data_IF_935454142178
#
_entry.id   IF_935454142178
#
_cell.length_a   1.000
_cell.length_b   1.000
_cell.length_c   1.000
_cell.angle_alpha   90.00
_cell.angle_beta   90.00
_cell.angle_gamma   90.00
#
_symmetry.space_group_name_H-M   'P 1'
#
loop_
_entity.id
_entity.type
_entity.pdbx_description
1 polymer ?
#
# COMPACT_ATOMS: atom_id res chain seq x y z
N UNK A 1 -6.98 73.98 19.96
CA UNK A 1 -6.24 73.28 18.49
C UNK A 1 -5.95 72.23 18.88
N UNK A 2 -5.99 71.27 18.05
CA UNK A 2 -5.53 70.02 17.63
C UNK A 2 -7.70 69.28 18.71
N UNK A 3 -8.01 68.63 17.09
CA UNK A 3 -7.81 67.23 16.94
C UNK A 3 -7.89 66.10 17.47
N UNK A 4 -8.61 65.12 17.25
CA UNK A 4 -9.75 64.89 16.58
C UNK A 4 -9.42 63.59 15.41
N UNK A 5 -9.55 62.89 15.81
CA UNK A 5 -9.54 61.13 14.33
C UNK A 5 -10.50 60.33 14.87
N UNK A 6 -11.40 59.71 14.22
CA UNK A 6 -12.33 58.97 14.49
C UNK A 6 -11.96 57.17 13.89
N UNK A 7 -11.67 56.33 14.87
CA UNK A 7 -11.14 55.42 14.54
C UNK A 7 -12.64 54.65 13.75
N UNK A 8 -12.30 54.77 12.34
CA UNK A 8 -12.92 54.39 11.72
C UNK A 8 -12.61 52.18 11.26
N UNK A 9 -12.75 51.46 11.84
CA UNK A 9 -12.15 50.29 11.99
C UNK A 9 -12.89 49.64 10.69
N UNK A 10 -12.23 49.76 9.08
CA UNK A 10 -12.60 49.46 8.47
C UNK A 10 -13.07 47.55 8.17
N UNK A 11 -14.32 46.83 7.14
CA UNK A 11 -14.97 45.90 7.35
C UNK A 11 -13.58 44.74 6.74
N UNK A 12 -13.39 43.69 7.35
CA UNK A 12 -12.50 42.82 7.63
C UNK A 12 -12.79 41.72 6.30
N UNK A 13 -13.37 42.14 5.20
CA UNK A 13 -13.58 41.38 4.10
C UNK A 13 -12.80 40.02 4.45
N UNK A 14 -13.41 38.86 4.73
CA UNK A 14 -12.93 37.58 4.42
C UNK A 14 -13.16 37.26 2.97
N UNK A 15 -11.87 35.94 2.55
CA UNK A 15 -12.26 35.74 1.45
C UNK A 15 -13.52 34.34 0.75
N UNK A 16 -13.44 34.34 0.22
CA UNK A 16 -14.78 33.44 0.10
C UNK A 16 -14.33 32.46 -0.30
N UNK A 17 -15.05 31.43 0.88
CA UNK A 17 -14.04 29.66 1.26
C UNK A 17 -14.48 29.38 -0.82
N UNK A 18 -13.22 28.75 -1.36
CA UNK A 18 -13.31 28.24 -2.34
C UNK A 18 -14.54 27.50 -3.03
N UNK A 19 -15.20 27.13 -3.71
CA UNK A 19 -16.60 26.38 -4.74
C UNK A 19 -15.84 25.25 -4.16
N UNK A 20 -16.92 23.91 -3.68
CA UNK A 20 -16.65 22.87 -3.09
C UNK A 20 -16.65 22.01 -4.22
N UNK A 21 -15.07 21.62 -4.38
CA UNK A 21 -14.91 20.69 -5.56
C UNK A 21 -15.65 19.72 -5.59
N UNK A 22 -16.49 19.49 -6.94
CA UNK A 22 -17.40 18.37 -7.10
C UNK A 22 -16.48 17.43 -6.90
N UNK A 23 -17.95 16.65 -5.17
CA UNK A 23 -17.25 15.87 -4.84
C UNK A 23 -17.43 14.60 -5.21
N UNK A 24 -15.93 13.84 -5.62
CA UNK A 24 -15.80 12.73 -5.89
C UNK A 24 -16.31 11.92 -5.09
N UNK A 25 -17.19 11.01 -5.81
CA UNK A 25 -17.80 9.87 -4.83
C UNK A 25 -16.73 9.25 -4.59
N UNK A 26 -16.10 8.80 -3.10
CA UNK A 26 -15.41 8.16 -2.62
C UNK A 26 -15.11 6.49 -3.32
N UNK A 27 -14.87 5.78 -4.02
CA UNK A 27 -14.63 4.67 -3.95
C UNK A 27 -15.29 3.71 -2.66
N UNK A 28 -16.05 2.66 -3.03
CA UNK A 28 -16.75 1.68 -2.10
C UNK A 28 -15.62 1.35 -1.36
N UNK A 29 -15.31 1.55 0.16
CA UNK A 29 -14.35 1.02 0.54
C UNK A 29 -14.44 -1.14 0.72
N UNK A 30 -15.48 -1.36 0.46
CA UNK A 30 -15.42 -3.32 0.65
C UNK A 30 -15.05 -3.27 -1.09
N UNK A 31 -15.04 -2.47 -1.95
CA UNK A 31 -14.70 -2.74 -3.20
C UNK A 31 -13.07 -2.69 -3.23
N UNK A 32 -12.86 -1.71 -2.74
CA UNK A 32 -11.28 -1.35 -2.33
C UNK A 32 -10.68 -2.67 -2.03
N UNK A 33 -11.43 -3.07 -0.90
CA UNK A 33 -11.10 -4.09 0.36
C UNK A 33 -10.79 -5.41 -0.80
N UNK A 34 -11.88 -5.64 -1.55
CA UNK A 34 -11.74 -6.82 -2.38
C UNK A 34 -10.58 -6.59 -3.99
N UNK A 35 -10.19 -5.67 -4.19
CA UNK A 35 -9.54 -4.73 -5.26
C UNK A 35 -7.99 -5.68 -4.65
N UNK A 36 -7.61 -5.31 -3.25
CA UNK A 36 -6.00 -5.44 -2.43
C UNK A 36 -6.38 -7.14 -2.06
N UNK A 37 -7.58 -7.52 -1.77
CA UNK A 37 -7.38 -8.68 -1.94
C UNK A 37 -7.34 -9.68 -2.94
N UNK A 38 -7.81 -9.33 -4.25
CA UNK A 38 -7.79 -9.57 -5.49
C UNK A 38 -6.26 -10.01 -6.09
N UNK A 39 -5.76 -8.47 -5.99
CA UNK A 39 -4.07 -8.17 -5.85
C UNK A 39 -2.86 -9.07 -5.29
N UNK A 40 -3.71 -9.50 -3.57
CA UNK A 40 -2.82 -10.45 -3.00
C UNK A 40 -3.41 -12.00 -3.70
N UNK A 41 -4.36 -12.42 -4.13
CA UNK A 41 -4.22 -13.64 -5.05
C UNK A 41 -4.18 -13.59 -6.24
N UNK A 42 -3.38 -12.86 -6.63
CA UNK A 42 -2.58 -12.50 -7.61
C UNK A 42 -1.09 -12.99 -7.94
N UNK A 43 -0.69 -12.36 -6.99
CA UNK A 43 0.80 -12.13 -6.17
C UNK A 43 0.99 -13.45 -5.59
N UNK A 44 0.38 -14.14 -5.10
CA UNK A 44 0.16 -15.34 -4.55
C UNK A 44 0.71 -16.65 -5.37
N UNK A 45 0.17 -17.03 -6.50
CA UNK A 45 0.31 -17.50 -7.68
C UNK A 45 1.69 -17.80 -8.34
N UNK A 46 2.39 -16.13 -8.08
CA UNK A 46 4.23 -16.28 -8.81
C UNK A 46 4.70 -16.48 -7.18
N UNK A 47 4.45 -16.78 -6.25
CA UNK A 47 5.10 -16.67 -5.13
C UNK A 47 5.73 -18.67 -5.01
N UNK A 48 7.08 -18.40 -5.77
CA UNK A 48 8.07 -19.47 -5.17
C UNK A 48 8.72 -19.64 -4.21
N UNK A 49 7.92 -20.39 -2.93
CA UNK A 49 8.56 -20.56 -1.50
C UNK A 49 9.56 -21.01 -2.05
N UNK A 50 10.62 -20.78 -1.05
CA UNK A 50 12.49 -21.40 -1.51
C UNK A 50 12.13 -22.47 -0.48
N UNK A 51 12.79 -23.36 -1.07
CA UNK A 51 13.17 -25.51 -0.90
C UNK A 51 14.18 -25.04 0.50
N UNK A 52 13.42 -24.69 1.35
CA UNK A 52 14.16 -24.59 2.74
C UNK A 52 13.97 -25.91 3.71
N UNK A 53 14.26 -26.08 4.94
CA UNK A 53 13.65 -26.65 6.14
C UNK A 53 12.42 -26.45 6.66
N UNK A 54 11.78 -26.99 7.58
CA UNK A 54 10.59 -27.12 8.20
C UNK A 54 10.86 -25.92 9.30
N UNK A 55 11.83 -25.76 9.68
CA UNK A 55 12.11 -24.92 10.90
C UNK A 55 11.71 -23.23 9.94
N UNK A 56 12.14 -23.12 9.01
CA UNK A 56 12.07 -21.40 8.39
C UNK A 56 10.43 -21.53 7.79
N UNK A 57 9.73 -22.55 7.62
CA UNK A 57 8.21 -22.56 7.41
C UNK A 57 7.48 -21.22 8.53
N UNK A 58 8.25 -21.22 9.23
CA UNK A 58 7.79 -20.20 10.32
C UNK A 58 7.66 -18.73 10.05
N UNK A 59 8.71 -18.62 9.33
CA UNK A 59 8.94 -17.00 8.74
C UNK A 59 7.91 -16.47 7.92
N UNK A 60 7.22 -15.21 8.45
CA UNK A 60 6.28 -14.63 7.54
C UNK A 60 6.64 -13.15 7.51
N UNK A 61 7.01 -12.91 5.90
CA UNK A 61 7.62 -11.96 5.36
C UNK A 61 6.43 -10.68 4.80
N UNK A 62 6.38 -9.34 5.78
CA UNK A 62 5.48 -8.33 4.92
C UNK A 62 6.28 -7.29 4.20
N UNK A 63 5.77 -7.41 2.83
CA UNK A 63 6.53 -6.44 1.70
C UNK A 63 5.65 -4.94 1.83
N UNK A 64 5.64 -3.83 1.96
CA UNK A 64 5.28 -2.85 0.77
C UNK A 64 5.33 -2.81 -0.29
N UNK A 65 4.23 -2.52 -1.56
CA UNK A 65 4.12 -2.25 -2.71
C UNK A 65 3.79 -1.46 -3.28
N UNK A 66 3.68 -0.85 -4.39
CA UNK A 66 2.81 0.10 -4.80
C UNK A 66 2.61 0.01 -7.10
N UNK A 67 1.39 0.48 -6.88
CA UNK A 67 1.47 -0.31 -8.11
C UNK A 67 0.62 1.14 -9.02
N UNK A 68 0.53 1.38 -10.32
CA UNK A 68 -0.02 2.30 -11.35
C UNK A 68 -1.49 1.98 -11.84
N UNK A 69 -2.20 2.46 -12.38
CA UNK A 69 -3.67 2.17 -12.56
C UNK A 69 -3.44 0.97 -13.54
N UNK A 70 -2.43 0.81 -14.40
CA UNK A 70 -2.73 -0.24 -15.54
C UNK A 70 -1.74 -1.29 -14.16
N UNK A 71 -2.07 -1.39 -13.30
CA UNK A 71 -1.24 -2.32 -12.75
C UNK A 71 0.41 -2.49 -12.88
N UNK A 72 1.01 -2.02 -13.51
CA UNK A 72 2.57 -2.34 -13.69
C UNK A 72 3.16 -1.34 -12.20
N UNK A 73 4.00 -2.27 -11.43
CA UNK A 73 4.58 -2.08 -10.82
C UNK A 73 5.39 -1.08 -10.27
N UNK A 74 5.31 -0.04 -9.30
CA UNK A 74 6.27 1.58 -9.10
C UNK A 74 7.37 1.43 -8.69
N UNK A 75 8.30 0.79 -8.93
CA UNK A 75 9.80 0.89 -8.04
C UNK A 75 9.98 -0.72 -7.60
N UNK A 76 11.06 -0.94 -6.73
CA UNK A 76 11.52 -2.01 -5.92
C UNK A 76 9.86 -2.44 -4.75
N UNK A 77 9.49 -3.55 -4.57
CA UNK A 77 9.05 -3.95 -3.01
C UNK A 77 9.99 -3.59 -2.00
N UNK A 78 9.23 -2.81 -0.60
CA UNK A 78 10.35 -2.32 0.28
C UNK A 78 9.55 -4.04 1.25
N UNK A 79 11.19 -3.64 2.38
CA UNK A 79 10.68 -5.11 3.14
C UNK A 79 9.93 -4.36 4.18
N UNK A 80 8.94 -4.21 4.86
CA UNK A 80 7.58 -4.25 6.02
C UNK A 80 8.42 -4.36 7.25
N UNK A 81 8.68 -5.67 7.92
CA UNK A 81 8.81 -6.84 8.47
C UNK A 81 9.19 -8.09 8.29
N UNK A 82 9.48 -8.75 8.99
CA UNK A 82 9.19 -10.61 9.09
C UNK A 82 8.96 -11.19 10.50
N UNK A 83 8.24 -11.92 10.51
CA UNK A 83 7.42 -12.49 12.06
C UNK A 83 7.84 -13.60 11.58
N UNK A 84 7.83 -14.28 13.39
CA UNK A 84 8.40 -15.98 13.40
C UNK A 84 10.01 -16.33 13.07
N UNK A 85 11.08 -15.17 12.85
CA UNK A 85 12.18 -15.19 13.26
C UNK A 85 13.20 -15.97 14.24
N UNK A 86 13.69 -16.15 14.05
CA UNK A 86 14.62 -17.68 15.55
C UNK A 86 15.80 -17.40 15.05
N UNK A 87 16.86 -17.31 16.31
CA UNK A 87 17.99 -18.25 15.79
C UNK A 87 18.28 -19.01 15.04
N UNK A 88 17.23 -20.35 15.08
CA UNK A 88 17.62 -21.63 14.24
C UNK A 88 17.31 -21.28 13.16
N UNK A 89 16.07 -19.95 12.91
CA UNK A 89 15.56 -20.37 11.15
C UNK A 89 15.90 -18.68 10.49
N UNK A 90 17.10 -17.74 11.26
CA UNK A 90 17.66 -16.31 10.88
C UNK A 90 18.47 -16.62 9.47
N UNK A 91 19.07 -17.33 9.38
CA UNK A 91 19.75 -17.88 7.92
C UNK A 91 18.92 -18.17 6.93
N UNK A 92 17.72 -17.91 6.80
CA UNK A 92 16.78 -18.30 5.84
C UNK A 92 15.66 -16.91 5.90
N UNK A 93 15.77 -16.15 6.38
CA UNK A 93 15.17 -14.58 6.64
C UNK A 93 15.30 -14.02 5.42
N UNK A 94 16.46 -13.70 4.58
CA UNK A 94 16.75 -12.86 3.77
C UNK A 94 16.21 -13.58 2.60
N UNK A 95 16.25 -15.15 2.23
CA UNK A 95 16.06 -15.91 1.03
C UNK A 95 14.50 -15.90 0.77
N UNK A 96 13.36 -15.78 2.15
CA UNK A 96 12.32 -15.68 1.87
C UNK A 96 11.59 -14.08 1.86
N UNK A 97 12.27 -13.07 2.07
CA UNK A 97 12.27 -12.14 1.48
C UNK A 97 12.61 -11.50 0.28
N UNK A 98 13.75 -12.45 -0.20
CA UNK A 98 14.42 -12.03 -2.02
C UNK A 98 12.83 -13.38 -2.78
N UNK A 99 12.41 -14.35 -2.53
CA UNK A 99 11.10 -15.00 -2.86
C UNK A 99 9.85 -14.12 -3.09
N UNK A 100 9.46 -13.57 -1.83
CA UNK A 100 8.70 -12.46 -1.71
C UNK A 100 8.71 -11.76 -2.91
N UNK A 101 9.36 -10.68 -3.02
CA UNK A 101 10.15 -9.85 -3.62
C UNK A 101 10.24 -10.00 -5.44
N UNK A 102 10.40 -11.17 -5.55
CA UNK A 102 10.52 -11.92 -6.43
C UNK A 102 9.13 -12.64 -7.06
N UNK A 103 7.96 -12.64 -6.00
CA UNK A 103 6.46 -13.02 -6.48
C UNK A 103 6.35 -12.14 -7.10
N UNK A 104 6.23 -10.46 -6.33
CA UNK A 104 6.08 -9.27 -6.86
C UNK A 104 6.20 -8.68 -8.40
N UNK A 105 7.69 -8.94 -8.18
CA UNK A 105 8.42 -8.89 -9.65
C UNK A 105 7.83 -9.67 -10.89
N UNK A 106 7.25 -10.57 -10.76
CA UNK A 106 6.85 -11.71 -11.64
C UNK A 106 5.70 -11.75 -12.15
N UNK A 107 4.73 -11.13 -11.09
CA UNK A 107 3.22 -10.76 -10.98
C UNK A 107 2.97 -9.37 -11.63
N UNK A 108 3.71 -8.69 -11.50
CA UNK A 108 3.45 -7.12 -12.64
C UNK A 108 3.31 -7.44 -14.23
N UNK A 109 2.55 -6.67 -14.55
CA UNK A 109 0.89 -6.40 -14.02
C UNK A 109 -0.07 -7.00 -13.66
N UNK A 110 -0.32 -6.45 -12.23
CA UNK A 110 -1.71 -7.06 -12.21
C UNK A 110 -2.67 -6.60 -12.86
N UNK A 111 -4.16 -7.36 -12.82
CA UNK A 111 -5.14 -7.27 -13.51
C UNK A 111 -6.39 -7.04 -12.39
N UNK A 112 -6.36 -5.57 -12.19
CA UNK A 112 -7.51 -4.58 -10.96
C UNK A 112 -8.39 -3.57 -11.60
N UNK A 113 -9.23 -3.31 -11.07
CA UNK A 113 -10.11 -1.82 -11.79
C UNK A 113 -9.59 -0.61 -11.39
N UNK A 114 -8.95 -0.30 -12.65
CA UNK A 114 -8.09 1.20 -12.76
C UNK A 114 -9.41 2.54 -11.70
N UNK A 115 -10.14 2.18 -11.90
CA UNK A 115 -11.54 3.14 -10.81
C UNK A 115 -11.50 2.85 -9.77
N UNK A 116 -10.91 2.30 -9.10
CA UNK A 116 -10.65 1.61 -7.52
C UNK A 116 -9.20 2.63 -7.08
N UNK A 117 -8.11 2.62 -8.19
CA UNK A 117 -6.58 3.11 -7.91
C UNK A 117 -6.34 4.43 -6.94
N UNK A 118 -7.10 5.38 -7.25
CA UNK A 118 -7.13 6.52 -6.47
C UNK A 118 -7.81 5.92 -4.92
N UNK A 119 -8.69 5.33 -4.62
CA UNK A 119 -9.20 4.57 -3.65
C UNK A 119 -8.41 4.01 -2.47
N UNK A 120 -7.30 3.14 -2.83
CA UNK A 120 -6.04 3.00 -1.87
C UNK A 120 -5.59 1.35 -2.21
N UNK A 121 -5.65 1.01 -3.30
CA UNK A 121 -5.11 -0.54 -4.12
C UNK A 121 -3.72 0.39 -4.72
N UNK A 122 -3.34 1.65 -4.53
CA UNK A 122 -2.10 2.01 -5.34
C UNK A 122 -1.09 1.77 -4.32
N UNK A 123 -0.91 1.84 -2.84
CA UNK A 123 -0.23 1.10 -2.31
C UNK A 123 -0.50 0.68 -0.78
N UNK A 124 -0.35 -0.32 -0.80
CA UNK A 124 -0.55 -1.51 -0.17
C UNK A 124 0.29 -2.58 0.09
N UNK A 125 -0.05 -3.47 1.75
CA UNK A 125 0.83 -4.54 2.10
C UNK A 125 0.59 -6.29 1.85
N UNK A 126 1.42 -6.78 1.16
CA UNK A 126 1.30 -7.99 0.63
C UNK A 126 2.02 -8.90 2.04
N UNK A 127 1.26 -9.97 2.32
CA UNK A 127 2.27 -11.19 3.58
C UNK A 127 2.40 -12.28 2.65
N UNK A 128 3.76 -12.55 3.03
CA UNK A 128 4.52 -13.89 1.91
C UNK A 128 4.47 -14.68 3.24
N UNK A 129 4.40 -16.17 3.07
CA UNK A 129 4.81 -17.16 4.36
C UNK A 129 3.75 -18.53 4.46
N UNK A 130 3.94 -19.86 4.68
CA UNK A 130 3.36 -20.83 4.36
C UNK A 130 2.21 -20.70 5.03
N UNK A 131 2.41 -20.16 6.58
CA UNK A 131 1.10 -20.02 7.16
C UNK A 131 0.39 -18.72 7.17
N UNK A 132 0.77 -17.48 6.13
CA UNK A 132 -0.02 -16.15 5.73
C UNK A 132 -0.73 -16.20 4.29
N UNK A 133 -0.44 -17.80 3.65
CA UNK A 133 -0.88 -17.78 2.31
C UNK A 133 -1.86 -19.29 2.52
N UNK A 134 -2.17 -19.15 3.41
CA UNK A 134 -4.09 -20.16 3.07
C UNK A 134 -5.00 -19.40 3.44
#
# INVERSE_FOLDING_TARGET
>A
MLAGLVFGCAACSAPAPPPPAAARIAPDPEAVAEAIAAAARQVRRCYRAPRIGSVARAIVTKLHVRYAADGTLIGLPTLVAQFGVTPANQPFAGRMAEAATLAVIRCAPVTLPSELHEGGWSELDLTFGPRALG
#
